data_IF_174553570034
#
_entry.id   IF_174553570034
#
_cell.length_a   1.000
_cell.length_b   1.000
_cell.length_c   1.000
_cell.angle_alpha   90.00
_cell.angle_beta   90.00
_cell.angle_gamma   90.00
#
_symmetry.space_group_name_H-M   'P 1'
#
loop_
_entity.id
_entity.type
_entity.pdbx_description
1 polymer ?
#
# COMPACT_ATOMS: atom_id res chain seq x y z
N UNK A 1 -6.90 -0.06 16.43
CA UNK A 1 -6.72 1.16 17.39
C UNK A 1 -7.72 2.02 16.48
N UNK A 2 -8.69 2.45 16.98
CA UNK A 2 -9.88 3.48 16.44
C UNK A 2 -9.00 5.06 16.54
N UNK A 3 -9.39 6.04 15.88
CA UNK A 3 -9.25 7.25 15.63
C UNK A 3 -9.81 8.01 14.89
N UNK A 4 -10.61 9.17 15.17
CA UNK A 4 -11.91 9.84 14.73
C UNK A 4 -11.03 10.97 13.46
N UNK A 5 -11.49 10.60 12.65
CA UNK A 5 -11.38 11.39 11.27
C UNK A 5 -10.97 12.94 11.57
N UNK A 6 -11.62 13.15 11.98
CA UNK A 6 -11.04 15.04 12.61
C UNK A 6 -9.79 15.29 13.31
N UNK A 7 -9.39 14.04 13.42
CA UNK A 7 -7.70 14.36 14.11
C UNK A 7 -6.96 14.86 12.83
N UNK A 8 -5.84 15.79 13.23
CA UNK A 8 -4.76 16.26 12.57
C UNK A 8 -3.79 15.02 12.42
N UNK A 9 -2.85 15.23 11.58
CA UNK A 9 -1.63 14.41 11.58
C UNK A 9 -0.98 14.20 12.71
N UNK A 10 -1.08 15.52 13.51
CA UNK A 10 0.08 15.40 15.05
C UNK A 10 -0.40 14.43 15.55
N UNK A 11 -1.67 14.91 15.76
CA UNK A 11 -2.64 13.94 16.91
C UNK A 11 -2.25 12.17 16.69
N UNK A 12 -2.87 12.31 15.56
CA UNK A 12 -2.29 10.96 14.71
C UNK A 12 -1.05 10.02 15.27
N UNK A 13 0.27 11.33 14.71
CA UNK A 13 1.82 10.60 15.45
C UNK A 13 2.13 10.81 16.55
N UNK A 14 1.05 11.37 17.58
CA UNK A 14 1.18 11.30 18.94
C UNK A 14 0.43 9.88 19.57
N UNK A 15 -0.53 9.60 19.03
CA UNK A 15 -1.27 8.08 19.21
C UNK A 15 0.01 6.67 18.60
N UNK A 16 0.65 6.92 17.57
CA UNK A 16 1.05 6.49 17.27
C UNK A 16 2.85 6.16 17.79
N UNK A 17 3.45 7.55 18.25
CA UNK A 17 4.38 7.03 18.95
C UNK A 17 3.98 6.36 20.14
N UNK A 18 3.17 7.26 21.20
CA UNK A 18 2.76 6.21 22.27
C UNK A 18 2.45 4.74 22.11
N UNK A 19 2.00 4.01 20.85
CA UNK A 19 1.96 2.69 20.52
C UNK A 19 3.28 2.40 20.20
N UNK A 20 4.56 3.10 19.64
CA UNK A 20 5.68 2.14 19.57
C UNK A 20 6.22 2.86 20.45
N UNK A 21 6.13 3.76 22.07
CA UNK A 21 7.37 3.65 22.58
C UNK A 21 8.29 4.93 22.06
N UNK A 22 8.21 5.78 20.66
CA UNK A 22 8.85 6.58 20.21
C UNK A 22 8.26 8.14 20.32
N UNK A 23 9.63 8.79 20.14
CA UNK A 23 9.55 10.16 20.01
C UNK A 23 7.98 10.78 18.62
N UNK A 24 6.98 11.60 19.05
CA UNK A 24 6.07 11.75 17.95
C UNK A 24 6.49 12.02 16.53
N UNK A 25 7.33 13.57 16.96
CA UNK A 25 7.91 14.18 15.91
C UNK A 25 9.28 13.15 15.06
N UNK A 26 9.87 11.84 15.62
CA UNK A 26 11.03 11.62 14.89
C UNK A 26 10.18 10.18 13.91
N UNK A 27 9.22 9.74 13.69
CA UNK A 27 7.94 9.13 12.91
C UNK A 27 7.61 10.05 11.69
N UNK A 28 7.59 8.82 10.63
CA UNK A 28 6.69 9.51 9.15
C UNK A 28 5.53 8.38 9.20
N UNK A 29 4.29 8.63 8.98
CA UNK A 29 3.57 7.92 8.59
C UNK A 29 2.88 8.01 6.88
N UNK A 30 2.81 6.10 6.77
CA UNK A 30 2.86 5.92 5.03
C UNK A 30 1.17 4.91 4.69
N UNK A 31 0.72 5.71 4.88
CA UNK A 31 -0.65 5.02 4.35
C UNK A 31 -0.71 4.24 2.97
N UNK A 32 -1.47 2.73 3.49
CA UNK A 32 -1.00 2.17 2.02
C UNK A 32 -2.96 2.00 1.50
N UNK A 33 -2.76 2.43 -0.09
CA UNK A 33 -4.01 2.52 -0.02
C UNK A 33 -4.94 1.59 -0.62
N UNK A 34 -4.45 0.62 -0.82
CA UNK A 34 -4.81 -0.71 -1.04
C UNK A 34 -4.91 -0.90 -2.73
N UNK A 35 -4.52 -0.23 -3.58
CA UNK A 35 -4.20 0.29 -4.62
C UNK A 35 -3.16 -0.56 -5.17
N UNK A 36 -3.06 -1.17 -6.29
CA UNK A 36 -1.44 -1.74 -7.21
C UNK A 36 -1.27 -1.24 -8.35
N UNK A 37 -0.25 -0.63 -8.32
CA UNK A 37 0.34 -0.50 -9.70
C UNK A 37 0.97 -1.23 -10.01
N UNK A 38 1.11 -1.48 -11.42
CA UNK A 38 2.15 -2.54 -11.89
C UNK A 38 3.25 -1.68 -12.34
N UNK A 39 4.18 -2.51 -11.72
CA UNK A 39 5.38 -1.70 -12.41
C UNK A 39 6.03 -2.43 -13.76
N UNK A 40 6.35 -2.07 -14.41
CA UNK A 40 6.71 -2.39 -15.77
C UNK A 40 7.12 -3.47 -15.53
N UNK A 41 7.11 -4.69 -16.25
CA UNK A 41 7.65 -5.90 -16.62
C UNK A 41 7.07 -6.94 -17.22
N UNK A 42 6.27 -6.36 -17.89
CA UNK A 42 6.05 -7.44 -19.28
C UNK A 42 7.67 -7.28 -19.81
N UNK A 43 8.55 -8.13 -20.03
CA UNK A 43 9.86 -9.12 -20.56
C UNK A 43 9.14 -9.06 -21.81
N UNK A 44 9.34 -8.09 -22.95
CA UNK A 44 9.53 -8.40 -24.55
C UNK A 44 9.90 -9.52 -24.32
N UNK A 45 10.06 -10.74 -23.84
CA UNK A 45 10.64 -11.98 -23.85
C UNK A 45 9.75 -12.80 -23.74
N UNK A 46 8.53 -12.89 -24.00
CA UNK A 46 7.63 -13.99 -24.89
C UNK A 46 7.61 -13.74 -26.36
N UNK A 47 8.78 -13.84 -26.90
CA UNK A 47 9.31 -14.67 -28.17
C UNK A 47 8.57 -16.26 -27.93
N UNK A 48 7.30 -16.03 -28.67
CA UNK A 48 6.38 -17.20 -29.68
C UNK A 48 5.86 -18.33 -28.43
N UNK A 49 4.42 -18.00 -28.35
CA UNK A 49 3.84 -19.44 -28.28
C UNK A 49 2.26 -18.29 -28.30
N UNK A 50 1.98 -18.62 -29.69
CA UNK A 50 0.67 -19.53 -30.40
C UNK A 50 -0.53 -18.93 -29.15
N UNK A 51 -1.34 -18.41 -29.61
CA UNK A 51 -2.81 -17.57 -29.81
C UNK A 51 -3.77 -18.91 -29.51
N UNK A 52 -3.88 -18.81 -28.05
CA UNK A 52 -5.19 -19.91 -27.40
C UNK A 52 -5.92 -18.68 -26.40
N UNK A 53 -6.85 -18.44 -26.77
CA UNK A 53 -7.81 -17.94 -25.38
C UNK A 53 -7.22 -17.27 -23.97
N UNK A 54 -7.13 -15.96 -24.38
CA UNK A 54 -6.78 -15.21 -23.33
C UNK A 54 -8.02 -14.68 -22.15
N UNK A 55 -8.60 -15.72 -21.51
CA UNK A 55 -9.41 -15.33 -20.79
C UNK A 55 -9.52 -15.91 -19.45
N UNK A 56 -8.60 -16.71 -19.38
CA UNK A 56 -8.27 -17.24 -17.71
C UNK A 56 -7.12 -16.63 -17.25
N UNK A 57 -6.37 -16.20 -17.95
CA UNK A 57 -4.95 -15.30 -17.56
C UNK A 57 -5.25 -14.23 -15.98
N UNK A 58 -6.19 -13.18 -16.48
CA UNK A 58 -6.63 -11.83 -15.97
C UNK A 58 -7.23 -12.76 -14.58
N UNK A 59 -8.30 -13.66 -14.55
CA UNK A 59 -8.78 -14.47 -13.43
C UNK A 59 -7.52 -15.43 -12.65
N UNK A 60 -6.60 -16.02 -12.75
CA UNK A 60 -5.79 -16.54 -12.35
C UNK A 60 -4.33 -15.49 -12.06
N UNK A 61 -4.57 -13.86 -12.35
CA UNK A 61 -3.90 -12.77 -12.21
C UNK A 61 -4.59 -12.30 -10.93
N UNK A 62 -5.36 -12.51 -10.80
CA UNK A 62 -6.27 -11.64 -9.96
C UNK A 62 -6.62 -12.48 -8.29
N UNK A 63 -6.09 -13.65 -8.82
CA UNK A 63 -5.93 -14.43 -7.52
C UNK A 63 -5.09 -14.24 -6.66
N UNK A 64 -3.83 -14.15 -7.65
CA UNK A 64 -2.33 -14.12 -7.04
C UNK A 64 -2.37 -12.72 -6.55
N UNK A 65 -2.95 -11.75 -6.98
CA UNK A 65 -3.15 -10.46 -6.09
C UNK A 65 -4.18 -10.76 -5.10
N UNK A 66 -4.87 -11.14 -5.08
CA UNK A 66 -5.84 -11.23 -3.33
C UNK A 66 -4.83 -12.26 -3.07
N UNK A 67 -4.55 -13.20 -3.25
CA UNK A 67 -3.45 -13.78 -2.30
C UNK A 67 -2.15 -13.04 -1.84
N UNK A 68 -1.80 -11.68 -2.62
CA UNK A 68 -0.57 -11.34 -2.40
C UNK A 68 -1.11 -10.02 -1.21
N UNK A 69 -2.15 -9.70 -1.54
CA UNK A 69 -3.21 -8.64 -0.20
C UNK A 69 -2.26 -8.89 0.60
N UNK A 70 -2.31 -10.38 1.13
CA UNK A 70 -1.73 -10.43 2.51
C UNK A 70 -0.47 -10.67 3.13
N UNK A 71 0.29 -10.98 2.49
CA UNK A 71 1.91 -10.83 2.14
C UNK A 71 3.19 -9.74 1.88
N UNK A 72 2.59 -8.57 1.69
CA UNK A 72 3.95 -7.54 1.85
C UNK A 72 3.90 -6.88 0.40
N UNK A 73 4.87 -5.76 0.69
CA UNK A 73 5.25 -4.46 -0.05
C UNK A 73 5.39 -4.36 -1.89
N UNK A 74 5.78 -6.14 -2.04
CA UNK A 74 5.89 -6.45 -3.34
C UNK A 74 5.75 -7.89 -3.53
N UNK A 75 5.13 -7.46 -4.69
CA UNK A 75 4.98 -9.22 -5.55
C UNK A 75 5.20 -9.30 -6.87
N UNK A 76 6.30 -10.27 -6.78
CA UNK A 76 6.74 -10.78 -8.42
C UNK A 76 5.75 -12.07 -8.51
N UNK A 77 4.62 -12.09 -9.30
CA UNK A 77 3.63 -12.59 -10.19
C UNK A 77 4.27 -13.51 -11.09
N UNK A 78 4.28 -15.10 -11.00
CA UNK A 78 4.80 -16.03 -11.60
C UNK A 78 4.58 -16.02 -12.96
N UNK A 79 3.78 -15.02 -13.47
CA UNK A 79 3.48 -14.56 -14.48
C UNK A 79 2.81 -13.44 -15.40
N UNK A 80 3.15 -12.58 -14.87
CA UNK A 80 2.19 -11.15 -14.78
C UNK A 80 3.05 -10.31 -14.03
N UNK A 81 4.54 -10.07 -14.48
CA UNK A 81 4.90 -8.95 -13.92
C UNK A 81 5.56 -8.24 -12.58
N UNK A 82 5.60 -7.47 -12.55
CA UNK A 82 6.02 -6.78 -10.90
C UNK A 82 4.89 -6.09 -10.69
N UNK A 83 4.31 -6.04 -9.61
CA UNK A 83 3.03 -5.39 -8.98
C UNK A 83 3.61 -5.06 -7.57
N UNK A 84 3.41 -3.58 -7.26
CA UNK A 84 3.97 -2.76 -5.87
C UNK A 84 2.66 -1.80 -5.21
N UNK A 85 2.17 -2.04 -4.30
CA UNK A 85 1.48 -1.51 -3.52
C UNK A 85 1.75 -0.03 -3.41
N UNK A 86 0.32 1.00 -3.57
CA UNK A 86 0.48 2.22 -3.93
C UNK A 86 0.61 2.45 -2.26
N UNK A 87 1.88 3.78 -2.13
CA UNK A 87 1.71 4.20 -1.11
C UNK A 87 1.64 5.60 -0.71
N UNK A 88 1.12 6.43 0.28
CA UNK A 88 0.98 7.55 0.37
C UNK A 88 1.93 8.55 1.99
N UNK A 89 2.50 9.13 1.76
CA UNK A 89 3.04 9.72 3.31
C UNK A 89 2.13 10.77 3.81
N UNK A 90 1.50 10.46 5.01
CA UNK A 90 0.95 11.71 5.38
C UNK A 90 1.82 12.55 6.27
N UNK A 91 1.94 13.64 4.89
CA UNK A 91 2.81 15.25 5.34
C UNK A 91 2.17 15.25 6.94
N UNK A 92 2.96 16.16 7.61
CA UNK A 92 2.93 17.25 8.98
C UNK A 92 2.22 17.82 8.52
N UNK A 93 1.41 18.30 9.72
CA UNK A 93 0.17 19.26 9.02
C UNK A 93 -0.94 19.10 9.52
N UNK A 94 -1.91 20.39 10.11
CA UNK A 94 -3.51 20.49 10.61
C UNK A 94 -4.20 19.87 10.04
N UNK A 95 -4.15 19.29 8.89
CA UNK A 95 -5.13 18.64 7.88
C UNK A 95 -5.27 17.12 8.32
N UNK A 96 -6.75 17.56 8.95
CA UNK A 96 -7.26 16.09 9.14
C UNK A 96 -7.28 14.64 8.41
N UNK A 97 -7.14 13.60 9.13
CA UNK A 97 -6.88 12.61 8.82
C UNK A 97 -7.93 12.00 7.87
N UNK A 98 -9.15 12.48 7.77
CA UNK A 98 -10.32 12.30 7.25
C UNK A 98 -10.30 12.70 5.87
N UNK A 99 -9.12 13.42 5.25
CA UNK A 99 -8.81 14.34 4.12
C UNK A 99 -8.09 13.98 3.59
N UNK A 100 -7.05 12.94 4.50
CA UNK A 100 -5.48 12.46 3.95
C UNK A 100 -5.80 10.68 3.54
N UNK A 101 -7.23 9.76 4.58
CA UNK A 101 -7.31 8.55 4.03
C UNK A 101 -8.77 7.96 3.57
N UNK A 102 -9.11 7.47 2.97
CA UNK A 102 -10.49 7.10 2.49
C UNK A 102 -10.44 5.73 3.38
N UNK A 103 -12.08 5.99 3.03
CA UNK A 103 -12.83 5.10 4.04
C UNK A 103 -12.81 4.83 5.75
N UNK A 104 -13.32 3.74 5.90
CA UNK A 104 -13.32 3.83 7.69
C UNK A 104 -12.40 2.71 8.33
N UNK A 105 -11.38 2.32 7.50
CA UNK A 105 -10.79 1.36 7.64
C UNK A 105 -9.23 1.94 6.56
N UNK A 106 -7.67 2.19 7.21
CA UNK A 106 -6.73 2.33 7.02
C UNK A 106 -5.93 1.72 7.69
N UNK A 107 -4.76 1.42 6.43
CA UNK A 107 -3.72 0.46 6.95
C UNK A 107 -2.38 1.88 6.77
N UNK A 108 -1.41 2.01 7.97
CA UNK A 108 -0.80 3.04 8.10
C UNK A 108 0.47 2.34 8.46
N UNK A 109 1.56 2.48 8.20
CA UNK A 109 2.86 2.03 8.43
C UNK A 109 3.62 2.70 9.05
N UNK A 110 4.29 2.68 10.21
CA UNK A 110 5.06 3.74 11.31
C UNK A 110 6.49 3.41 10.71
N UNK A 111 7.31 4.71 10.44
CA UNK A 111 8.34 4.38 10.05
C UNK A 111 9.51 5.53 11.01
N UNK A 112 10.42 4.92 11.50
CA UNK A 112 11.29 6.37 11.79
C UNK A 112 11.91 6.69 11.11
N UNK A 113 12.46 8.55 10.91
CA UNK A 113 13.28 9.56 10.73
C UNK A 113 14.19 8.88 10.77
N UNK A 114 15.38 8.47 9.98
CA UNK A 114 16.58 8.11 10.44
C UNK A 114 17.71 9.78 10.00
#
# INVERSE_FOLDING_TARGET
TEIPKSFDVYAVKAIAGRMFAVPPLTIRLVWETGEWDPVGGFDEELGDSSDEEDEGLEADLAVEIEAAKGFGEDVELRKGGRWVKREVELADGPRQLGFCVDGLSARIRVETRQ
#
